data_IF_733653899410
#
_entry.id   IF_733653899410
#
_cell.length_a   1.000
_cell.length_b   1.000
_cell.length_c   1.000
_cell.angle_alpha   90.00
_cell.angle_beta   90.00
_cell.angle_gamma   90.00
#
_symmetry.space_group_name_H-M   'P 1'
#
loop_
_entity.id
_entity.type
_entity.pdbx_description
1 polymer ?
#
# COMPACT_ATOMS: atom_id res chain seq x y z
N UNK A 1 -15.73 21.25 8.07
CA UNK A 1 -14.56 22.29 8.06
C UNK A 1 -13.89 21.72 7.05
N UNK A 2 -14.40 23.48 6.75
CA UNK A 2 -13.27 23.74 5.68
C UNK A 2 -12.09 23.98 5.59
N UNK A 3 -11.01 23.23 5.29
CA UNK A 3 -9.52 23.50 5.53
C UNK A 3 -8.97 24.53 4.43
N UNK A 4 -8.07 25.59 5.13
CA UNK A 4 -7.85 27.44 4.38
C UNK A 4 -6.35 26.07 3.38
N UNK A 5 -6.63 27.34 2.40
CA UNK A 5 -5.93 26.36 1.38
C UNK A 5 -4.63 25.93 1.41
N UNK A 6 -3.78 26.75 2.49
CA UNK A 6 -2.35 26.86 2.77
C UNK A 6 -2.30 25.74 4.06
N UNK A 7 -3.43 24.85 4.25
CA UNK A 7 -3.21 24.03 5.52
C UNK A 7 -3.38 22.83 4.36
N UNK A 8 -4.40 22.93 2.92
CA UNK A 8 -4.60 22.01 2.41
C UNK A 8 -2.91 21.65 1.74
N UNK A 9 -2.44 22.14 1.17
CA UNK A 9 -1.02 22.47 0.48
C UNK A 9 -0.19 21.67 0.95
N UNK A 10 -0.24 22.11 2.49
CA UNK A 10 1.22 21.31 3.54
C UNK A 10 0.93 20.26 3.68
N UNK A 11 -0.54 19.73 3.84
CA UNK A 11 -1.03 18.03 3.73
C UNK A 11 -0.85 17.42 2.99
N UNK A 12 -1.04 17.95 1.11
CA UNK A 12 -1.04 17.16 -0.03
C UNK A 12 1.04 17.04 0.07
N UNK A 13 1.29 18.25 0.68
CA UNK A 13 3.50 17.87 0.72
C UNK A 13 3.55 16.78 2.16
N UNK A 14 2.76 16.98 2.70
CA UNK A 14 3.32 15.77 3.72
C UNK A 14 2.75 14.19 3.16
N UNK A 15 1.30 14.21 2.78
CA UNK A 15 1.41 12.92 1.94
C UNK A 15 1.82 12.66 0.65
N UNK A 16 2.09 13.28 -0.59
CA UNK A 16 3.06 13.19 -1.46
C UNK A 16 4.28 12.40 -0.70
N UNK A 17 5.12 13.35 -0.25
CA UNK A 17 6.40 12.95 0.56
C UNK A 17 6.34 11.46 1.48
N UNK A 18 5.63 11.34 2.15
CA UNK A 18 5.07 10.61 3.00
C UNK A 18 5.10 9.07 1.94
N UNK A 19 4.39 8.95 0.84
CA UNK A 19 3.78 7.87 -0.06
C UNK A 19 5.05 7.53 -0.67
N UNK A 20 5.71 8.20 -1.60
CA UNK A 20 6.64 8.49 -2.32
C UNK A 20 8.36 7.99 -1.39
N UNK A 21 8.32 8.07 -0.13
CA UNK A 21 9.26 7.60 0.80
C UNK A 21 8.97 6.62 0.98
N UNK A 22 7.23 5.97 1.07
CA UNK A 22 7.27 5.17 1.64
C UNK A 22 7.74 3.85 0.43
N UNK A 23 7.44 4.22 -0.83
CA UNK A 23 7.63 3.46 -1.83
C UNK A 23 9.26 3.25 -2.25
N UNK A 24 9.52 4.46 -1.75
CA UNK A 24 11.70 4.07 -1.68
C UNK A 24 11.81 2.85 -0.72
N UNK A 25 11.16 3.41 0.25
CA UNK A 25 12.04 2.77 1.82
C UNK A 25 11.38 0.97 1.21
N UNK A 26 10.63 0.80 0.83
CA UNK A 26 10.44 -0.82 -0.11
C UNK A 26 11.00 -1.22 -1.07
N UNK A 27 11.64 -0.49 -2.14
CA UNK A 27 12.64 -0.49 -2.69
C UNK A 27 13.43 -1.30 -1.78
N UNK A 28 14.41 -0.28 -0.98
CA UNK A 28 15.21 -0.88 0.14
C UNK A 28 15.11 -1.79 0.76
N UNK A 29 14.00 -2.06 1.69
CA UNK A 29 13.65 -3.55 1.99
C UNK A 29 13.66 -4.58 1.27
N UNK A 30 13.05 -4.39 -0.07
CA UNK A 30 13.38 -5.82 -1.20
C UNK A 30 14.31 -5.91 -1.42
N UNK A 31 15.60 -5.06 -1.60
CA UNK A 31 17.05 -5.62 -2.00
C UNK A 31 17.52 -5.95 -0.37
N UNK A 32 17.27 -5.88 0.56
CA UNK A 32 17.75 -6.45 1.97
C UNK A 32 17.40 -7.82 1.75
N UNK A 33 16.25 -8.17 1.57
CA UNK A 33 15.35 -9.43 1.24
C UNK A 33 16.22 -10.30 0.54
N UNK A 34 16.68 -9.41 -1.06
CA UNK A 34 17.03 -10.48 -2.01
C UNK A 34 18.78 -10.75 -1.78
N UNK A 35 19.31 -9.55 -0.69
CA UNK A 35 20.75 -9.71 -0.19
C UNK A 35 20.44 -10.83 0.69
N UNK A 36 19.46 -11.07 1.65
CA UNK A 36 19.30 -12.34 2.91
C UNK A 36 18.97 -13.64 2.31
N UNK A 37 18.69 -13.82 0.70
CA UNK A 37 18.58 -15.02 0.27
C UNK A 37 19.58 -15.08 -0.82
N UNK A 38 20.28 -14.25 -1.33
CA UNK A 38 21.11 -14.68 -2.60
C UNK A 38 22.27 -14.32 -2.25
N UNK A 39 23.05 -14.06 -1.07
CA UNK A 39 24.67 -13.81 -0.49
C UNK A 39 25.19 -14.73 -0.07
N UNK A 40 26.12 -14.92 -0.26
CA UNK A 40 26.64 -16.18 0.17
C UNK A 40 27.74 -16.17 1.58
N UNK A 41 27.94 -14.86 1.91
CA UNK A 41 28.95 -14.44 3.12
C UNK A 41 27.77 -14.23 4.07
N UNK A 42 28.32 -14.67 5.09
CA UNK A 42 26.64 -14.51 6.40
C UNK A 42 26.93 -13.39 7.21
N UNK A 43 28.17 -12.74 7.30
CA UNK A 43 27.61 -11.44 7.66
C UNK A 43 26.90 -10.48 6.70
N UNK A 44 26.67 -10.61 5.89
CA UNK A 44 25.89 -9.85 4.76
C UNK A 44 24.33 -10.32 5.17
N UNK A 45 24.41 -11.57 4.82
CA UNK A 45 23.08 -11.89 5.52
C UNK A 45 22.43 -11.45 6.65
N UNK A 46 23.29 -11.77 7.40
CA UNK A 46 22.36 -10.98 8.80
C UNK A 46 22.74 -10.07 8.83
N UNK A 47 23.47 -8.55 8.25
CA UNK A 47 23.27 -7.56 8.45
C UNK A 47 21.55 -7.24 7.75
N UNK A 48 21.36 -8.12 6.46
CA UNK A 48 20.33 -7.48 5.54
C UNK A 48 18.71 -7.59 6.33
N UNK A 49 18.72 -9.39 7.13
CA UNK A 49 18.10 -9.27 8.11
C UNK A 49 17.87 -8.73 9.24
N UNK A 50 18.68 -8.12 9.97
CA UNK A 50 18.91 -6.76 11.06
C UNK A 50 18.24 -5.73 10.66
N UNK A 51 18.66 -5.36 9.32
CA UNK A 51 18.66 -3.84 8.31
C UNK A 51 16.76 -4.01 8.29
N UNK A 52 16.15 -5.01 8.15
CA UNK A 52 14.98 -5.50 7.88
C UNK A 52 13.97 -4.53 8.79
N UNK A 53 14.88 -5.82 10.24
CA UNK A 53 13.45 -5.25 10.87
C UNK A 53 13.61 -3.60 11.12
N UNK A 54 14.92 -2.85 11.38
CA UNK A 54 15.34 -1.49 11.79
C UNK A 54 13.83 -0.42 10.42
N UNK A 55 14.68 -0.92 9.56
CA UNK A 55 13.91 0.10 8.32
C UNK A 55 12.42 -0.37 8.30
N UNK A 56 11.56 -1.49 8.79
CA UNK A 56 9.86 -1.49 8.82
C UNK A 56 9.60 -0.91 9.99
N UNK A 57 10.34 -0.85 11.26
CA UNK A 57 9.65 -0.02 12.42
C UNK A 57 9.63 1.48 12.14
N UNK A 58 10.80 1.74 11.51
CA UNK A 58 11.76 3.00 12.02
C UNK A 58 11.29 3.92 10.59
N UNK A 59 11.26 3.16 9.23
CA UNK A 59 10.97 4.23 8.24
C UNK A 59 9.53 4.11 7.54
N UNK A 60 9.22 2.53 7.24
CA UNK A 60 8.46 2.11 6.42
C UNK A 60 6.72 2.53 7.55
N UNK A 61 6.83 1.42 8.40
CA UNK A 61 5.52 1.95 9.37
C UNK A 61 5.39 3.29 9.75
N UNK A 62 5.62 4.67 10.01
CA UNK A 62 5.70 5.58 10.12
C UNK A 62 5.43 6.74 9.08
N UNK A 63 5.61 6.26 7.48
CA UNK A 63 5.53 6.82 6.58
C UNK A 63 4.44 6.28 5.75
N UNK A 64 3.94 4.84 6.15
CA UNK A 64 2.67 4.45 5.67
C UNK A 64 1.73 4.85 6.32
N UNK A 65 1.62 5.23 8.32
CA UNK A 65 0.43 5.80 8.60
C UNK A 65 0.68 6.68 8.33
N UNK A 66 1.52 7.88 8.16
CA UNK A 66 1.40 9.20 7.88
C UNK A 66 0.73 9.46 6.36
N UNK A 67 0.88 8.70 5.12
CA UNK A 67 0.51 8.61 4.40
C UNK A 67 -1.03 8.43 4.41
N UNK A 68 -1.48 7.10 4.76
CA UNK A 68 -2.76 6.77 5.35
C UNK A 68 -3.56 7.86 6.05
N UNK A 69 -2.97 8.53 7.36
CA UNK A 69 -4.09 9.59 8.06
C UNK A 69 -4.08 10.80 7.57
N UNK A 70 -2.78 11.32 6.08
CA UNK A 70 -3.03 12.39 5.85
C UNK A 70 -3.84 12.09 4.55
N UNK A 71 -3.89 11.21 3.64
CA UNK A 71 -4.83 10.44 3.03
C UNK A 71 -6.60 10.49 2.95
N UNK A 72 -6.70 10.12 4.91
CA UNK A 72 -8.03 10.33 5.45
C UNK A 72 -8.45 11.50 5.38
N UNK A 73 -7.31 12.22 6.20
CA UNK A 73 -7.90 14.36 6.13
C UNK A 73 -8.16 14.89 4.94
N UNK A 74 -7.56 14.23 4.20
CA UNK A 74 -7.52 15.06 2.63
C UNK A 74 -8.83 14.58 2.00
N UNK A 75 -9.02 13.14 2.48
CA UNK A 75 -10.94 12.88 1.59
C UNK A 75 -12.04 13.44 3.00
N UNK A 76 -11.41 14.02 3.85
CA UNK A 76 -12.79 14.56 4.98
C UNK A 76 -12.84 15.83 4.34
N UNK A 77 -11.55 16.11 4.25
CA UNK A 77 -11.76 18.09 4.59
C UNK A 77 -11.21 18.84 3.19
N UNK A 78 -11.71 17.86 1.99
CA UNK A 78 -11.30 18.66 0.90
C UNK A 78 -12.79 18.68 0.23
N UNK A 79 -13.34 19.65 -0.88
CA UNK A 79 -14.37 19.51 -1.87
C UNK A 79 -14.51 18.13 -2.60
N UNK A 80 -13.50 17.60 -2.19
CA UNK A 80 -13.07 15.86 -3.54
C UNK A 80 -13.97 15.14 -2.92
N UNK A 81 -14.42 15.30 -1.53
CA UNK A 81 -15.41 14.12 -0.61
C UNK A 81 -14.77 12.74 -0.71
N UNK A 82 -14.48 11.66 0.42
CA UNK A 82 -14.07 10.57 0.51
C UNK A 82 -15.26 9.47 -0.78
N UNK A 83 -16.40 9.52 -0.98
CA UNK A 83 -17.11 9.17 -1.63
C UNK A 83 -17.68 9.51 -2.99
N UNK A 84 -16.85 11.07 -3.69
CA UNK A 84 -17.48 11.92 -4.73
C UNK A 84 -16.67 11.05 -5.95
N UNK A 85 -15.77 10.57 -5.88
CA UNK A 85 -14.26 10.21 -7.06
C UNK A 85 -13.95 8.80 -6.41
N UNK A 86 -14.26 8.02 -7.73
CA UNK A 86 -13.93 6.24 -7.52
C UNK A 86 -12.56 6.40 -7.15
N UNK A 87 -11.33 7.10 -7.75
CA UNK A 87 -10.11 7.24 -7.72
C UNK A 87 -9.97 7.10 -6.53
N UNK A 88 -10.15 8.11 -5.87
CA UNK A 88 -9.96 9.02 -4.15
C UNK A 88 -10.29 7.37 -3.76
N UNK A 89 -11.38 7.09 -2.98
CA UNK A 89 -12.05 5.43 -2.62
C UNK A 89 -10.84 4.79 -3.04
N UNK A 90 -10.31 4.53 -3.84
CA UNK A 90 -9.46 3.10 -4.32
C UNK A 90 -8.26 3.30 -4.11
N UNK A 91 -7.72 4.39 -4.02
CA UNK A 91 -6.05 4.87 -3.72
C UNK A 91 -6.67 4.18 -2.00
N UNK A 92 -7.42 5.04 -1.25
CA UNK A 92 -7.45 5.08 0.39
C UNK A 92 -7.72 3.27 1.24
N UNK A 93 -8.50 2.50 0.18
CA UNK A 93 -8.64 1.36 0.06
C UNK A 93 -7.34 0.49 0.17
N UNK A 94 -6.44 0.59 -1.18
CA UNK A 94 -5.15 -0.06 -1.51
C UNK A 94 -4.51 0.55 -0.50
N UNK A 95 -4.01 2.01 -0.13
CA UNK A 95 -3.86 2.20 1.16
C UNK A 95 -3.56 1.61 2.12
N UNK A 96 -4.66 1.77 3.05
CA UNK A 96 -4.90 0.67 3.96
C UNK A 96 -4.84 -0.66 3.95
N UNK A 97 -5.16 -1.35 2.75
CA UNK A 97 -4.97 -2.89 2.71
C UNK A 97 -3.34 -3.07 2.75
N UNK A 98 -2.59 -2.18 1.69
CA UNK A 98 -0.64 -2.34 2.44
C UNK A 98 -0.74 -1.88 3.68
N UNK A 99 -0.82 -1.03 4.37
CA UNK A 99 -0.54 -0.93 5.78
C UNK A 99 -1.15 -1.75 6.32
N UNK A 100 -2.22 -2.81 6.56
CA UNK A 100 -2.51 -3.66 7.18
C UNK A 100 -2.04 -4.56 6.70
N UNK A 101 -1.36 -5.46 5.68
CA UNK A 101 -0.37 -6.22 4.94
C UNK A 101 0.83 -5.81 5.89
N UNK A 102 1.56 -4.87 6.08
CA UNK A 102 2.49 -4.16 6.70
C UNK A 102 2.56 -4.26 8.58
N UNK A 103 1.11 -4.13 8.20
CA UNK A 103 1.39 -4.52 10.36
C UNK A 103 1.19 -5.98 10.61
N UNK A 104 0.70 -7.02 9.65
CA UNK A 104 1.09 -8.23 9.97
C UNK A 104 2.59 -8.59 9.86
N UNK A 105 3.17 -8.15 8.74
CA UNK A 105 4.36 -8.33 8.69
C UNK A 105 5.55 -8.60 9.33
N UNK A 106 5.04 -7.11 10.68
CA UNK A 106 5.70 -6.53 11.39
C UNK A 106 6.55 -7.68 12.38
N UNK A 107 5.36 -8.41 12.87
CA UNK A 107 5.82 -9.69 13.56
C UNK A 107 7.03 -10.75 13.22
N UNK A 108 6.75 -11.07 12.09
CA UNK A 108 7.53 -12.18 11.08
C UNK A 108 9.00 -11.30 11.23
N UNK A 109 9.17 -10.07 10.44
CA UNK A 109 10.30 -9.36 10.13
C UNK A 109 10.74 -9.00 11.56
N UNK A 110 10.17 -9.06 12.75
CA UNK A 110 10.87 -8.96 14.04
C UNK A 110 11.53 -9.84 14.10
N UNK A 111 10.67 -11.44 14.21
CA UNK A 111 11.37 -12.29 14.71
C UNK A 111 12.62 -12.60 13.79
N UNK A 112 12.54 -12.53 12.38
CA UNK A 112 14.07 -12.80 11.81
C UNK A 112 14.98 -11.87 12.02
N UNK A 113 14.46 -10.96 12.68
CA UNK A 113 15.73 -9.48 12.89
C UNK A 113 16.20 -10.04 14.47
N UNK A 114 15.28 -10.73 15.15
CA UNK A 114 15.75 -11.51 16.21
C UNK A 114 16.27 -12.30 16.26
N UNK A 115 16.56 -13.39 15.30
CA UNK A 115 16.96 -14.43 15.03
C UNK A 115 18.65 -14.16 14.42
N UNK A 116 18.72 -13.30 13.32
CA UNK A 116 19.74 -13.08 12.78
C UNK A 116 20.72 -12.53 13.99
N UNK A 117 20.20 -11.41 15.48
CA UNK A 117 21.22 -11.65 16.29
C UNK A 117 21.48 -12.64 17.20
N UNK A 118 21.43 -13.82 17.04
CA UNK A 118 22.05 -14.88 18.09
C UNK A 118 21.87 -16.12 17.51
N UNK A 119 21.01 -16.43 15.88
CA UNK A 119 21.42 -17.86 15.45
C UNK A 119 22.78 -18.08 14.58
N UNK A 120 23.08 -19.14 14.87
CA UNK A 120 24.64 -19.61 13.83
C UNK A 120 24.31 -19.65 13.04
N UNK A 121 23.27 -19.93 12.38
CA UNK A 121 22.83 -20.38 10.98
C UNK A 121 21.54 -19.69 10.28
N UNK A 122 21.41 -18.80 9.51
CA UNK A 122 19.96 -18.65 9.09
C UNK A 122 19.06 -19.87 7.96
N UNK A 123 19.72 -20.97 7.52
CA UNK A 123 19.09 -21.15 6.81
C UNK A 123 17.66 -21.84 7.02
N UNK A 124 17.50 -22.09 8.56
CA UNK A 124 16.20 -22.69 9.29
C UNK A 124 15.15 -21.48 8.34
N UNK A 125 15.46 -20.43 8.22
CA UNK A 125 14.74 -18.86 7.54
C UNK A 125 14.45 -18.70 6.35
N UNK A 126 14.91 -19.26 5.32
CA UNK A 126 14.89 -19.46 4.57
C UNK A 126 13.49 -19.62 3.64
N UNK A 127 12.45 -19.98 4.28
CA UNK A 127 10.88 -19.84 3.45
C UNK A 127 10.49 -18.66 4.16
N UNK A 128 11.08 -17.76 5.31
CA UNK A 128 10.37 -16.61 5.85
C UNK A 128 11.11 -15.83 4.97
N UNK A 129 12.39 -15.37 4.39
CA UNK A 129 12.85 -14.42 3.90
C UNK A 129 12.37 -14.30 2.37
N UNK A 130 12.31 -15.73 1.66
CA UNK A 130 11.10 -15.50 0.20
C UNK A 130 9.92 -15.26 0.72
N UNK A 131 9.52 -15.48 1.63
CA UNK A 131 8.06 -15.04 1.96
C UNK A 131 8.00 -13.06 2.07
N UNK A 132 9.07 -12.91 2.66
CA UNK A 132 9.36 -11.25 2.91
C UNK A 132 9.74 -10.62 1.54
N UNK A 133 10.31 -11.57 0.65
CA UNK A 133 10.82 -10.69 -0.53
C UNK A 133 9.73 -10.37 -1.20
N UNK A 134 8.80 -11.50 -1.51
CA UNK A 134 7.55 -11.81 -2.39
C UNK A 134 6.62 -10.79 -1.77
N UNK A 135 6.65 -10.79 -0.44
CA UNK A 135 5.83 -9.14 0.17
C UNK A 135 5.88 -8.12 -0.30
N UNK A 136 7.28 -7.86 -0.15
CA UNK A 136 7.98 -6.21 -0.30
C UNK A 136 7.92 -5.88 -1.78
N UNK A 137 8.08 -7.58 -2.63
CA UNK A 137 7.54 -7.37 -3.80
C UNK A 137 6.12 -6.21 -4.66
N UNK A 138 5.53 -7.80 -3.76
CA UNK A 138 3.97 -6.94 -4.18
C UNK A 138 3.49 -5.31 -3.38
N UNK A 139 3.65 -5.55 -2.38
CA UNK A 139 3.70 -4.43 -1.87
C UNK A 139 4.13 -2.74 -2.33
N UNK A 140 5.28 -2.97 -3.56
CA UNK A 140 6.34 -2.00 -3.47
C UNK A 140 5.05 -1.79 -5.35
N UNK A 141 5.24 -2.84 -5.99
CA UNK A 141 4.03 -2.87 -7.01
C UNK A 141 2.41 -2.30 -6.86
N UNK A 142 2.13 -2.73 -5.28
CA UNK A 142 0.81 -1.95 -5.29
C UNK A 142 1.05 -0.42 -5.43
N UNK A 143 1.88 0.24 -4.17
CA UNK A 143 2.53 1.69 -4.08
C UNK A 143 2.85 1.96 -6.01
N UNK A 144 3.96 1.63 -6.61
CA UNK A 144 3.86 1.91 -7.91
C UNK A 144 2.30 2.21 -8.64
N UNK A 145 1.34 1.21 -8.40
CA UNK A 145 0.20 1.43 -9.35
C UNK A 145 -0.42 2.18 -8.27
N UNK A 146 -0.70 3.08 -7.44
CA UNK A 146 -1.27 3.64 -6.64
C UNK A 146 -0.74 4.89 -6.83
N UNK A 147 0.62 4.97 -7.15
CA UNK A 147 1.15 6.08 -7.91
C UNK A 147 1.14 6.59 -9.22
N UNK A 148 0.67 5.61 -9.79
CA UNK A 148 0.34 5.54 -11.56
C UNK A 148 -0.82 6.39 -11.39
N UNK A 149 -1.53 5.68 -10.85
CA UNK A 149 -3.16 6.24 -10.51
C UNK A 149 -3.10 7.25 -10.32
N UNK A 150 -2.57 7.93 -9.80
CA UNK A 150 -2.09 9.55 -8.94
C UNK A 150 -2.03 10.11 -10.45
N UNK A 151 -1.19 9.97 -11.30
CA UNK A 151 -0.89 10.78 -12.38
C UNK A 151 -1.30 10.74 -13.54
N UNK A 152 -2.21 9.37 -14.15
CA UNK A 152 -3.14 8.94 -14.98
C UNK A 152 -4.30 9.29 -14.49
N UNK A 153 -4.84 9.96 -13.28
CA UNK A 153 -5.98 10.38 -13.00
C UNK A 153 -7.15 10.19 -14.01
N UNK A 154 -7.59 8.43 -14.11
CA UNK A 154 -8.75 8.19 -14.77
C UNK A 154 -10.39 8.88 -14.23
N UNK A 155 -10.87 9.46 -15.17
CA UNK A 155 -11.72 10.41 -14.54
C UNK A 155 -13.03 9.34 -14.85
N UNK A 156 -13.84 9.48 -13.36
CA UNK A 156 -15.45 9.09 -12.92
C UNK A 156 -15.76 9.74 -12.02
N UNK A 157 -16.74 10.12 -11.79
CA UNK A 157 -17.25 10.72 -10.44
C UNK A 157 -18.47 9.76 -10.31
N UNK A 158 -18.12 9.72 -8.82
CA UNK A 158 -19.75 7.99 -8.26
C UNK A 158 -20.64 8.75 -8.35
N UNK A 159 -21.45 7.78 -7.90
CA UNK A 159 -23.18 8.17 -7.87
C UNK A 159 -23.23 9.13 -6.59
N UNK A 160 -22.44 9.21 -6.18
CA UNK A 160 -22.96 9.85 -5.14
C UNK A 160 -22.43 11.80 -5.66
N UNK A 161 -21.38 11.76 -5.93
CA UNK A 161 -20.76 12.77 -6.61
C UNK A 161 -21.49 13.23 -7.41
N UNK A 162 -22.24 12.47 -8.25
CA UNK A 162 -23.44 13.08 -10.20
C UNK A 162 -24.19 13.57 -9.43
N UNK A 163 -25.06 12.62 -7.95
CA UNK A 163 -26.13 13.76 -7.64
C UNK A 163 -26.05 14.89 -6.71
N UNK A 164 -24.87 14.94 -6.41
CA UNK A 164 -24.79 16.42 -5.81
C UNK A 164 -24.24 17.83 -6.66
N UNK A 165 -23.82 16.96 -7.87
CA UNK A 165 -23.39 18.00 -9.02
C UNK A 165 -24.66 18.11 -9.54
N UNK A 166 -25.92 17.28 -9.94
CA UNK A 166 -26.88 17.33 -10.52
C UNK A 166 -27.93 18.07 -9.71
N UNK A 167 -27.92 18.53 -8.57
CA UNK A 167 -28.96 19.70 -7.74
C UNK A 167 -28.44 20.94 -8.05
N UNK A 168 -27.32 21.16 -9.18
CA UNK A 168 -27.06 22.78 -9.50
C UNK A 168 -27.54 22.36 -11.31
N UNK A 169 -27.86 21.90 -11.63
CA UNK A 169 -28.65 21.41 -13.51
C UNK A 169 -29.85 21.41 -13.39
N UNK A 170 -30.43 21.23 -12.78
CA UNK A 170 -32.18 20.84 -12.45
C UNK A 170 -32.73 21.65 -13.92
N UNK A 171 -32.21 21.96 -15.16
CA UNK A 171 -33.15 22.68 -15.81
C UNK A 171 -32.76 22.41 -17.52
N UNK A 172 -32.05 21.05 -17.31
CA UNK A 172 -31.93 20.25 -19.01
C UNK A 172 -31.77 19.20 -19.15
N UNK A 173 -33.24 18.27 -19.08
CA UNK A 173 -33.53 17.45 -20.03
C UNK A 173 -32.40 15.81 -20.30
N UNK A 174 -33.36 15.08 -19.81
CA UNK A 174 -32.61 13.36 -20.70
C UNK A 174 -31.85 12.72 -19.26
N UNK A 175 -32.77 11.80 -18.45
CA UNK A 175 -32.81 10.52 -18.14
C UNK A 175 -32.47 9.95 -19.05
N UNK A 176 -31.01 8.89 -19.34
CA UNK A 176 -30.22 8.58 -20.10
C UNK A 176 -29.19 7.94 -19.68
N UNK A 177 -28.60 7.48 -18.71
CA UNK A 177 -27.84 6.64 -18.33
C UNK A 177 -28.10 5.92 -17.28
N UNK A 178 -28.34 4.23 -17.38
CA UNK A 178 -27.75 3.92 -15.96
C UNK A 178 -26.42 3.71 -15.66
N UNK A 179 -26.06 4.71 -14.84
CA UNK A 179 -24.61 4.76 -14.40
C UNK A 179 -23.48 3.57 -14.05
N UNK A 180 -23.22 2.77 -15.71
CA UNK A 180 -22.53 1.61 -15.55
C UNK A 180 -21.07 2.12 -15.06
N UNK A 181 -20.52 1.35 -14.36
CA UNK A 181 -19.07 1.87 -14.06
C UNK A 181 -18.43 1.98 -15.64
N UNK A 182 -17.52 3.31 -15.20
CA UNK A 182 -16.54 3.52 -17.08
C UNK A 182 -16.08 1.88 -16.97
N UNK A 183 -15.64 1.60 -18.28
CA UNK A 183 -15.21 0.34 -19.10
C UNK A 183 -13.72 0.98 -18.15
N UNK A 184 -13.24 1.76 -18.29
CA UNK A 184 -11.33 1.20 -17.47
C UNK A 184 -11.72 1.08 -15.84
N UNK A 185 -12.62 1.90 -15.35
CA UNK A 185 -12.64 1.54 -13.62
C UNK A 185 -12.36 0.20 -13.64
N UNK A 186 -13.61 -0.59 -14.85
CA UNK A 186 -13.68 -2.25 -14.27
C UNK A 186 -12.46 -3.05 -14.61
N UNK A 187 -11.65 -2.38 -15.81
CA UNK A 187 -10.28 -3.04 -16.16
C UNK A 187 -9.36 -2.89 -14.81
N UNK A 188 -9.52 -1.81 -14.59
CA UNK A 188 -8.28 -1.24 -13.36
C UNK A 188 -8.87 -2.07 -11.85
N UNK A 189 -10.10 -2.04 -11.40
CA UNK A 189 -10.71 -2.93 -10.62
C UNK A 189 -10.15 -4.69 -10.54
N UNK A 190 -10.46 -4.35 -11.93
CA UNK A 190 -10.58 -6.60 -12.31
C UNK A 190 -8.59 -6.46 -12.19
N UNK A 191 -7.76 -5.46 -12.85
CA UNK A 191 -6.23 -6.07 -13.04
C UNK A 191 -5.89 -5.51 -11.20
N UNK A 192 -6.32 -5.10 -10.42
CA UNK A 192 -6.06 -4.60 -8.99
C UNK A 192 -6.73 -5.54 -8.27
N UNK A 193 -7.91 -6.35 -8.06
CA UNK A 193 -8.64 -7.38 -7.55
C UNK A 193 -7.66 -8.26 -7.93
N UNK A 194 -7.11 -8.95 -9.00
CA UNK A 194 -6.58 -9.80 -9.42
C UNK A 194 -5.23 -10.22 -9.21
N UNK A 195 -4.56 -8.48 -8.74
CA UNK A 195 -3.31 -8.39 -8.22
C UNK A 195 -3.76 -8.83 -6.73
N UNK A 196 -4.48 -8.02 -5.71
CA UNK A 196 -4.72 -8.25 -4.85
C UNK A 196 -4.96 -9.47 -4.24
N UNK A 197 -5.84 -10.35 -5.07
CA UNK A 197 -6.08 -11.52 -5.32
C UNK A 197 -4.60 -12.94 -5.41
N UNK A 198 -4.10 -12.38 -6.32
CA UNK A 198 -2.73 -13.14 -6.25
C UNK A 198 -1.78 -12.82 -4.36
N UNK A 199 -2.12 -11.36 -4.33
CA UNK A 199 -1.48 -10.85 -3.22
C UNK A 199 -1.86 -11.62 -2.00
N UNK A 200 -3.56 -11.77 -1.23
CA UNK A 200 -4.03 -12.79 -0.91
C UNK A 200 -3.31 -14.66 -0.77
N UNK A 201 -3.95 -14.67 -2.00
CA UNK A 201 -3.34 -16.22 -2.10
C UNK A 201 -1.88 -16.57 -1.70
N UNK A 202 -1.00 -15.58 -2.08
CA UNK A 202 0.01 -15.48 -1.30
C UNK A 202 0.82 -15.24 -0.07
N UNK A 203 -0.51 -14.57 0.89
CA UNK A 203 -0.59 -14.87 2.14
C UNK A 203 -0.85 -15.89 2.58
N UNK A 204 -2.30 -16.34 2.09
CA UNK A 204 -2.69 -17.89 2.07
C UNK A 204 -2.04 -19.01 2.30
N UNK A 205 -1.20 -18.95 0.93
CA UNK A 205 -0.18 -20.29 0.66
C UNK A 205 1.04 -20.70 1.01
N UNK A 206 1.53 -19.50 1.15
CA UNK A 206 2.94 -18.91 2.04
C UNK A 206 2.50 -20.25 3.56
N UNK A 207 2.60 -21.22 3.50
CA UNK A 207 2.28 -22.53 4.12
C UNK A 207 3.47 -22.27 4.72
N UNK A 208 3.75 -21.96 5.68
CA UNK A 208 4.78 -22.22 7.12
C UNK A 208 4.38 -20.77 7.90
N UNK A 209 3.39 -21.23 8.78
CA UNK A 209 3.07 -20.25 9.17
C UNK A 209 3.82 -20.61 11.16
N UNK A 210 3.76 -20.19 12.10
CA UNK A 210 4.52 -20.89 13.27
C UNK A 210 3.98 -21.61 13.75
N UNK A 211 3.14 -22.49 13.44
CA UNK A 211 2.47 -23.40 13.83
C UNK A 211 3.04 -24.58 13.13
N UNK A 212 4.08 -24.79 11.97
CA UNK A 212 4.61 -25.80 11.67
C UNK A 212 5.68 -26.79 12.06
N UNK A 213 5.92 -26.12 13.30
CA UNK A 213 7.32 -26.82 14.11
C UNK A 213 6.94 -26.86 15.58
N UNK A 214 6.16 -26.98 15.49
CA UNK A 214 5.66 -27.84 17.28
C UNK A 214 5.47 -29.55 16.97
#
# INVERSE_FOLDING_TARGET
MIMTSNIRKLMLTFHVTASIGWAGALAVFLAHSLVSLSNQDPAMVRAACLMMGITAWFVILPLAATSLVTGLMQAMGTAWGLFRHYWVTIKLLLTAFATAVLLLKLTPISALSAAAQTAVSLQDFAGLQLSLLVHAAGGLGVLLVTTALAIYKPAGLTPYGTRMLGTRSTDRRDAGSIAGLPRWVKGFLAAAVVFLLLLVAMLMHGGHGPGAHM
#
